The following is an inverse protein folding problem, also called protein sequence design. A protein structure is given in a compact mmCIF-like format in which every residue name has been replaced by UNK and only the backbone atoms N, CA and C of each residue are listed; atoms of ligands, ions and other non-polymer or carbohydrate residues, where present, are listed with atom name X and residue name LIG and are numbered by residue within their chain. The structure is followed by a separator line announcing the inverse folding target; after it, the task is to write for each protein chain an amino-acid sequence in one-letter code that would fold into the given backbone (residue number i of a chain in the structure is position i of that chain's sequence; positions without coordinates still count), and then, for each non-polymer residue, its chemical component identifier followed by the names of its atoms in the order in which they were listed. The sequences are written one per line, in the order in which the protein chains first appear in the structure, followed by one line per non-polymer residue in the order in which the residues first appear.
data_IF_252403781301
#
_entry.id   IF_252403781301
#
_cell.length_a   1.000
_cell.length_b   1.000
_cell.length_c   1.000
_cell.angle_alpha   90.00
_cell.angle_beta   90.00
_cell.angle_gamma   90.00
#
_symmetry.space_group_name_H-M   'P 1'
#
loop_
_entity.id
_entity.type
_entity.pdbx_description
1 polymer ?
#
# COMPACT_ATOMS: atom_id res chain seq x y z
N UNK A 1 -35.50 -74.60 -42.72
CA UNK A 1 -35.88 -76.52 -42.05
C UNK A 1 -34.16 -76.44 -41.85
N UNK A 2 -33.52 -76.73 -40.83
CA UNK A 2 -31.97 -76.82 -39.62
C UNK A 2 -31.64 -75.36 -39.83
N UNK A 3 -31.43 -75.12 -38.18
CA UNK A 3 -31.36 -75.44 -37.28
C UNK A 3 -29.90 -75.61 -36.71
N UNK A 4 -28.86 -74.97 -36.54
CA UNK A 4 -27.94 -75.36 -35.34
C UNK A 4 -27.99 -74.28 -34.79
N UNK A 5 -27.94 -74.35 -33.32
CA UNK A 5 -27.38 -73.70 -32.03
C UNK A 5 -26.04 -73.67 -31.56
N UNK A 6 -26.02 -73.20 -30.47
CA UNK A 6 -25.06 -73.00 -29.36
C UNK A 6 -24.23 -71.89 -28.98
N UNK A 7 -23.59 -71.22 -28.33
CA UNK A 7 -24.03 -71.84 -26.65
C UNK A 7 -24.34 -70.70 -26.00
N UNK A 8 -24.87 -71.31 -24.92
CA UNK A 8 -25.17 -70.33 -23.18
C UNK A 8 -23.64 -70.42 -22.67
N UNK A 9 -23.70 -69.95 -21.58
CA UNK A 9 -25.04 -69.29 -20.36
C UNK A 9 -24.44 -67.90 -19.37
N UNK A 10 -25.21 -67.79 -18.58
CA UNK A 10 -25.19 -67.00 -17.80
C UNK A 10 -25.32 -65.31 -17.55
N UNK A 11 -26.03 -65.20 -17.22
CA UNK A 11 -26.09 -63.70 -16.22
C UNK A 11 -27.26 -63.96 -14.76
N UNK A 12 -27.28 -64.52 -13.63
CA UNK A 12 -27.26 -64.70 -12.46
C UNK A 12 -27.81 -62.79 -12.08
N UNK A 13 -29.17 -62.74 -11.57
CA UNK A 13 -29.17 -61.48 -10.79
C UNK A 13 -28.17 -61.33 -9.78
N UNK A 14 -27.04 -59.98 -9.54
CA UNK A 14 -26.71 -59.62 -7.93
C UNK A 14 -27.25 -58.58 -7.73
N UNK A 15 -27.98 -58.15 -6.78
CA UNK A 15 -28.52 -56.77 -6.61
C UNK A 15 -26.83 -56.57 -6.23
N UNK A 16 -27.22 -55.04 -6.82
CA UNK A 16 -26.03 -53.81 -6.26
C UNK A 16 -26.77 -52.91 -5.38
N UNK A 17 -26.29 -52.90 -4.27
CA UNK A 17 -26.22 -52.10 -3.06
C UNK A 17 -25.94 -50.41 -3.75
N UNK A 18 -26.99 -50.05 -3.43
CA UNK A 18 -26.76 -48.41 -4.05
C UNK A 18 -26.03 -47.90 -2.45
N UNK A 19 -24.65 -48.21 -2.33
CA UNK A 19 -23.54 -47.44 -1.37
C UNK A 19 -23.98 -45.85 -1.90
N UNK A 20 -24.43 -44.89 -1.12
CA UNK A 20 -24.56 -43.78 -0.77
C UNK A 20 -23.04 -43.50 -1.05
N UNK A 21 -21.95 -43.27 -1.59
CA UNK A 21 -20.61 -42.88 -1.34
C UNK A 21 -21.13 -40.96 -0.96
N UNK A 22 -21.21 -40.97 -0.02
CA UNK A 22 -21.33 -39.38 0.07
C UNK A 22 -19.47 -38.92 0.07
N UNK A 23 -19.20 -38.73 -1.01
CA UNK A 23 -18.35 -37.92 -1.60
C UNK A 23 -18.13 -37.15 -0.04
N UNK A 24 -17.51 -36.91 0.67
CA UNK A 24 -17.30 -35.32 1.54
C UNK A 24 -16.71 -34.80 0.18
N UNK A 25 -16.91 -33.80 -0.60
CA UNK A 25 -16.66 -32.75 -1.08
C UNK A 25 -16.18 -31.96 -0.19
N UNK A 26 -14.40 -32.36 0.30
CA UNK A 26 -13.58 -31.50 0.45
C UNK A 26 -13.41 -30.42 -0.50
N UNK A 27 -14.54 -29.39 -0.38
CA UNK A 27 -14.23 -27.63 -1.24
C UNK A 27 -12.97 -27.53 -0.81
N UNK A 28 -11.83 -27.94 -2.03
CA UNK A 28 -10.53 -27.37 -2.45
C UNK A 28 -10.75 -25.99 -2.11
N UNK A 29 -10.19 -25.56 -1.30
CA UNK A 29 -10.40 -24.07 -1.01
C UNK A 29 -10.44 -23.38 -2.36
N UNK A 30 -11.54 -22.47 -2.69
CA UNK A 30 -11.51 -21.59 -4.16
C UNK A 30 -9.80 -21.08 -4.38
N UNK A 31 -9.95 -20.33 -5.72
CA UNK A 31 -8.34 -19.07 -5.85
C UNK A 31 -8.84 -18.45 -4.81
N UNK A 32 -7.61 -18.52 -4.39
CA UNK A 32 -6.63 -17.15 -3.09
C UNK A 32 -7.68 -15.78 -3.74
N UNK A 33 -8.19 -15.57 -2.82
CA UNK A 33 -8.63 -13.73 -3.06
C UNK A 33 -7.43 -13.13 -3.28
N UNK A 34 -6.89 -12.73 -4.55
CA UNK A 34 -6.03 -11.97 -4.49
C UNK A 34 -5.25 -11.13 -3.67
N UNK A 35 -3.97 -11.25 -2.94
CA UNK A 35 -3.30 -10.52 -2.13
C UNK A 35 -3.43 -9.26 -2.54
N UNK A 36 -3.92 -8.66 -1.17
CA UNK A 36 -4.18 -6.99 -1.06
C UNK A 36 -2.90 -5.93 -1.60
N UNK A 37 -2.57 -6.46 -3.00
CA UNK A 37 -1.63 -5.25 -3.56
C UNK A 37 -1.85 -4.88 -4.01
N UNK A 38 -1.17 -3.50 -3.70
CA UNK A 38 -1.52 -2.20 -4.26
C UNK A 38 -0.56 -1.76 -4.48
N UNK A 39 -0.47 -1.48 -5.98
CA UNK A 39 0.71 -0.72 -6.55
C UNK A 39 0.62 0.72 -7.42
N UNK A 40 1.08 2.13 -7.20
CA UNK A 40 0.88 2.92 -7.58
C UNK A 40 1.91 3.88 -7.72
N UNK A 41 1.85 5.00 -8.64
CA UNK A 41 3.01 5.60 -8.94
C UNK A 41 2.47 7.33 -8.05
N UNK A 42 3.34 7.74 -7.45
CA UNK A 42 3.12 9.12 -6.74
C UNK A 42 4.37 10.14 -7.00
N UNK A 43 3.71 11.01 -7.33
CA UNK A 43 4.32 12.66 -7.32
C UNK A 43 4.51 13.01 -6.17
N UNK A 44 5.58 13.68 -5.98
CA UNK A 44 6.10 14.91 -4.60
C UNK A 44 6.32 16.02 -5.23
N UNK A 45 6.09 16.91 -4.04
CA UNK A 45 6.40 18.09 -4.28
C UNK A 45 6.68 18.53 -3.18
N UNK A 46 7.73 19.61 -2.75
CA UNK A 46 8.50 20.11 -1.42
C UNK A 46 9.37 21.85 -1.63
N UNK A 47 9.27 21.98 -0.73
CA UNK A 47 9.84 23.22 -0.55
C UNK A 47 11.26 23.49 -1.90
N UNK A 48 11.59 21.74 -1.52
CA UNK A 48 13.01 21.22 -1.85
C UNK A 48 12.58 20.58 -3.53
N UNK A 49 11.94 21.04 -4.07
CA UNK A 49 11.56 20.69 -5.21
C UNK A 49 10.60 19.89 -5.85
N UNK A 50 10.76 19.02 -6.76
CA UNK A 50 9.63 17.79 -7.03
C UNK A 50 10.58 16.36 -7.34
N UNK A 51 9.99 15.43 -6.51
CA UNK A 51 10.07 14.31 -6.60
C UNK A 51 8.78 13.18 -7.04
N UNK A 52 9.22 11.94 -6.79
CA UNK A 52 8.54 10.87 -7.06
C UNK A 52 8.70 9.37 -6.41
N UNK A 53 7.83 8.43 -6.48
CA UNK A 53 7.55 7.29 -5.98
C UNK A 53 7.46 6.25 -7.38
N UNK A 54 7.75 5.17 -7.19
CA UNK A 54 7.54 3.76 -7.73
C UNK A 54 6.92 2.91 -6.49
N UNK A 55 5.83 2.26 -6.31
CA UNK A 55 5.45 1.24 -4.93
C UNK A 55 4.51 0.26 -5.02
N UNK A 56 4.74 -0.79 -4.68
CA UNK A 56 3.92 -1.43 -4.73
C UNK A 56 3.97 -2.00 -3.03
N UNK A 57 2.87 -2.58 -2.54
CA UNK A 57 2.11 -2.28 -1.19
C UNK A 57 1.69 -3.98 -0.99
N UNK A 58 1.71 -4.38 0.19
CA UNK A 58 0.71 -5.53 0.88
C UNK A 58 -0.10 -4.80 1.90
N UNK A 59 -1.56 -4.90 2.03
CA UNK A 59 -2.47 -4.77 3.38
C UNK A 59 -2.24 -5.97 4.06
N UNK A 60 -2.07 -6.01 4.71
CA UNK A 60 -2.46 -7.24 5.67
C UNK A 60 -2.39 -6.85 7.36
N UNK A 61 -2.82 -7.73 8.55
CA UNK A 61 -2.69 -7.31 10.00
C UNK A 61 -0.89 -6.91 10.11
N UNK A 62 -0.89 -6.17 10.76
CA UNK A 62 0.39 -5.12 11.25
C UNK A 62 0.83 -5.99 12.40
N UNK A 63 -0.28 -6.55 12.71
CA UNK A 63 0.88 -7.48 14.42
C UNK A 63 1.15 -9.17 13.76
N UNK A 64 0.45 -9.71 12.84
CA UNK A 64 0.95 -11.10 12.36
C UNK A 64 2.10 -11.06 11.22
N UNK A 65 2.60 -10.45 11.20
CA UNK A 65 4.12 -10.37 10.05
C UNK A 65 3.94 -11.67 9.32
N UNK A 66 2.84 -11.96 8.77
CA UNK A 66 2.05 -12.88 7.83
C UNK A 66 2.89 -12.77 6.49
N UNK A 67 3.80 -13.52 5.95
CA UNK A 67 4.53 -13.34 5.07
C UNK A 67 3.43 -13.20 3.69
N UNK A 68 3.33 -11.94 3.11
CA UNK A 68 1.96 -11.59 1.83
C UNK A 68 3.36 -11.67 0.69
N UNK A 69 2.71 -11.90 -0.94
CA UNK A 69 3.07 -12.47 -2.04
C UNK A 69 4.51 -11.64 -2.27
N UNK A 70 4.36 -10.47 -1.75
CA UNK A 70 5.83 -9.26 -1.78
C UNK A 70 7.25 -9.99 -1.47
N UNK A 71 6.53 -10.87 -0.33
CA UNK A 71 7.86 -11.29 0.55
C UNK A 71 8.92 -12.39 -0.22
N UNK A 72 8.47 -13.70 -0.97
CA UNK A 72 8.92 -14.33 -1.91
C UNK A 72 9.83 -13.65 -3.17
N UNK A 73 8.99 -12.89 -3.85
CA UNK A 73 10.00 -11.98 -4.61
C UNK A 73 11.03 -11.97 -4.54
N UNK A 74 12.03 -11.93 -6.00
CA UNK A 74 13.10 -11.46 -6.37
C UNK A 74 13.43 -10.25 -6.08
N UNK A 75 12.46 -9.94 -7.39
CA UNK A 75 12.24 -8.43 -7.66
C UNK A 75 10.96 -7.97 -8.23
N UNK A 76 10.89 -6.89 -7.97
CA UNK A 76 9.48 -5.91 -8.54
C UNK A 76 10.66 -4.73 -10.07
N UNK A 77 9.91 -4.94 -10.66
CA UNK A 77 10.15 -3.90 -11.98
C UNK A 77 8.89 -3.19 -12.30
N UNK A 78 9.21 -1.88 -12.94
CA UNK A 78 7.95 -1.18 -13.33
C UNK A 78 8.40 -1.09 -14.97
N UNK A 79 7.50 -1.25 -16.06
CA UNK A 79 7.43 -0.44 -17.33
C UNK A 79 6.78 1.05 -17.26
N UNK A 80 7.20 1.69 -17.60
CA UNK A 80 6.87 3.08 -18.17
C UNK A 80 5.94 3.54 -19.21
N UNK A 81 5.46 4.15 -19.10
CA UNK A 81 4.64 4.96 -20.51
C UNK A 81 5.42 5.07 -21.66
N UNK A 82 6.82 5.47 -21.13
CA UNK A 82 8.08 5.87 -22.13
C UNK A 82 9.12 5.07 -22.94
N UNK A 83 8.64 3.98 -22.26
CA UNK A 83 9.72 2.45 -22.20
C UNK A 83 10.47 1.75 -21.51
N UNK A 84 10.56 2.62 -20.58
CA UNK A 84 11.75 2.27 -19.64
C UNK A 84 11.35 1.48 -18.76
N UNK A 85 12.47 0.89 -18.13
CA UNK A 85 12.32 -0.25 -16.99
C UNK A 85 12.77 -0.11 -15.91
N UNK A 86 12.54 -0.12 -14.90
CA UNK A 86 12.86 0.45 -13.51
C UNK A 86 13.06 -0.40 -12.46
N UNK A 87 14.01 -1.06 -11.46
CA UNK A 87 14.01 -1.66 -10.55
C UNK A 87 13.44 -1.45 -9.28
N UNK A 88 12.45 -2.05 -8.70
CA UNK A 88 12.41 -1.55 -7.10
C UNK A 88 13.27 -2.39 -6.19
N UNK A 89 13.34 -1.39 -5.05
CA UNK A 89 14.18 -2.09 -3.63
C UNK A 89 13.27 -2.52 -2.62
N UNK A 90 13.13 -3.70 -2.10
CA UNK A 90 12.57 -4.39 -0.81
C UNK A 90 12.96 -3.02 0.11
N UNK A 91 11.85 -2.36 1.03
CA UNK A 91 11.79 -1.46 2.15
C UNK A 91 10.55 -2.05 3.08
N UNK A 92 11.36 -3.24 4.08
CA UNK A 92 10.11 -3.85 5.17
C UNK A 92 10.30 -2.47 6.57
N UNK A 93 9.42 -1.84 6.53
CA UNK A 93 9.11 -1.03 7.96
C UNK A 93 7.86 -1.96 8.41
N UNK A 94 8.11 -2.24 9.41
CA UNK A 94 7.42 -2.54 10.76
C UNK A 94 7.02 -1.46 11.59
N UNK A 95 5.88 -0.52 11.79
CA UNK A 95 5.48 0.47 12.64
C UNK A 95 4.09 0.27 12.87
N UNK A 96 3.42 -0.13 14.07
CA UNK A 96 1.94 -0.12 14.11
C UNK A 96 1.34 0.89 13.84
N UNK A 97 2.07 1.85 14.30
CA UNK A 97 1.59 3.78 14.63
C UNK A 97 1.19 4.17 13.81
N UNK A 98 1.97 3.91 12.30
CA UNK A 98 1.79 4.45 11.31
C UNK A 98 0.38 4.31 10.29
N UNK A 99 -0.06 3.40 10.85
CA UNK A 99 -1.36 2.57 10.07
C UNK A 99 -0.63 2.36 8.87
N UNK A 100 0.37 2.24 8.30
CA UNK A 100 1.32 1.84 7.53
C UNK A 100 2.22 0.36 7.69
N UNK A 101 2.02 -0.62 8.14
CA UNK A 101 2.58 -2.02 7.95
C UNK A 101 2.73 -2.27 6.42
N UNK A 102 3.91 -1.97 6.03
CA UNK A 102 3.30 -1.99 5.00
C UNK A 102 4.87 -2.93 4.66
N UNK A 103 4.86 -4.14 4.05
CA UNK A 103 5.88 -4.97 3.29
C UNK A 103 6.01 -4.58 1.93
N UNK A 104 7.08 -3.67 1.74
CA UNK A 104 6.89 -2.56 0.27
C UNK A 104 7.90 -3.22 -0.21
N UNK A 105 8.09 -3.02 -1.93
CA UNK A 105 8.99 -2.70 -2.90
C UNK A 105 8.78 -1.01 -2.85
N UNK A 106 9.86 -0.41 -3.19
CA UNK A 106 9.87 1.22 -3.82
C UNK A 106 11.06 1.58 -4.63
N UNK A 107 10.74 2.69 -5.37
CA UNK A 107 12.06 3.25 -5.62
C UNK A 107 11.54 4.50 -5.46
N UNK A 108 12.68 5.39 -5.09
CA UNK A 108 12.49 6.74 -5.09
C UNK A 108 12.79 7.47 -6.14
N UNK A 109 12.46 8.37 -6.65
CA UNK A 109 13.26 9.62 -7.71
C UNK A 109 13.75 10.46 -7.14
N UNK A 110 14.90 10.84 -7.67
CA UNK A 110 16.06 12.22 -7.28
C UNK A 110 14.77 13.33 -6.83
N UNK A 111 15.65 13.72 -5.88
CA UNK A 111 15.60 15.00 -5.54
C UNK A 111 15.33 16.39 -6.78
N UNK A 112 14.21 17.02 -6.57
CA UNK A 112 14.40 17.98 -8.41
C UNK A 112 13.96 16.96 -9.61
N UNK A 113 13.66 15.68 -9.27
CA UNK A 113 13.39 15.16 -10.23
C UNK A 113 12.02 15.86 -10.95
N UNK A 114 12.03 15.40 -12.39
CA UNK A 114 10.47 15.79 -13.30
C UNK A 114 9.89 14.49 -12.72
N UNK A 115 8.96 14.70 -12.80
CA UNK A 115 7.40 13.82 -11.72
C UNK A 115 7.13 13.10 -12.96
N UNK A 116 6.74 11.74 -12.71
CA UNK A 116 6.33 10.53 -13.70
C UNK A 116 5.45 11.28 -14.86
N UNK A 117 5.61 10.07 -15.86
CA UNK A 117 4.67 10.78 -17.03
C UNK A 117 3.18 10.53 -17.24
N UNK A 118 2.00 10.88 -17.59
CA UNK A 118 0.58 10.12 -17.12
C UNK A 118 0.74 8.94 -18.01
N UNK A 119 0.11 8.13 -18.07
CA UNK A 119 -0.20 7.19 -18.93
C UNK A 119 -0.33 5.63 -18.34
N UNK A 120 0.16 4.43 -19.13
CA UNK A 120 -0.15 2.74 -18.35
C UNK A 120 1.47 2.98 -17.66
N UNK A 121 1.14 2.48 -16.67
CA UNK A 121 2.32 1.63 -15.77
C UNK A 121 2.37 0.29 -15.57
N UNK A 122 3.21 -0.62 -16.19
CA UNK A 122 2.91 -2.00 -15.63
C UNK A 122 3.94 -2.25 -14.93
N UNK A 123 3.71 -3.15 -13.88
CA UNK A 123 4.48 -3.44 -12.42
C UNK A 123 4.74 -5.07 -12.84
N UNK A 124 5.35 -5.75 -12.65
CA UNK A 124 6.19 -6.87 -12.84
C UNK A 124 6.60 -7.63 -11.71
N UNK A 125 6.30 -8.82 -11.45
CA UNK A 125 6.66 -9.63 -9.88
C UNK A 125 7.30 -10.81 -10.44
N UNK A 126 8.55 -10.46 -10.28
CA UNK A 126 9.77 -12.22 -10.50
C UNK A 126 9.78 -13.13 -9.38
N UNK A 127 9.67 -13.77 -9.49
CA UNK A 127 10.54 -15.01 -8.91
C UNK A 127 11.17 -15.70 -9.54
N UNK A 128 12.94 -16.09 -8.73
CA UNK A 128 14.12 -15.79 -9.78
C UNK A 128 14.08 -14.76 -10.90
N UNK A 129 14.20 -15.75 -12.31
CA UNK A 129 14.35 -14.72 -13.23
C UNK A 129 12.54 -14.88 -14.73
N UNK A 130 12.06 -15.27 -13.36
CA UNK A 130 10.33 -15.48 -14.18
C UNK A 130 9.54 -14.67 -14.10
N UNK A 131 8.73 -14.24 -15.05
CA UNK A 131 7.52 -12.90 -14.38
C UNK A 131 6.12 -13.90 -13.68
N UNK A 132 6.17 -13.96 -12.53
CA UNK A 132 4.96 -15.10 -12.33
C UNK A 132 3.63 -13.65 -11.67
N UNK A 133 3.86 -12.67 -12.09
CA UNK A 133 2.59 -11.85 -12.32
C UNK A 133 2.65 -10.47 -12.62
N UNK A 134 2.14 -9.53 -14.08
CA UNK A 134 1.60 -8.73 -14.11
C UNK A 134 0.41 -7.93 -14.11
N UNK A 135 0.69 -6.65 -13.64
CA UNK A 135 -0.65 -5.73 -13.47
C UNK A 135 -0.06 -4.25 -14.20
N UNK A 136 -1.38 -3.57 -14.89
CA UNK A 136 -1.21 -2.55 -15.73
C UNK A 136 -2.10 -1.34 -14.99
N UNK A 137 -1.30 -0.40 -14.43
CA UNK A 137 -2.39 1.02 -13.58
C UNK A 137 -2.47 1.86 -14.62
N UNK A 138 -3.55 3.15 -14.70
CA UNK A 138 -3.44 4.11 -15.26
C UNK A 138 -2.81 5.33 -14.03
N UNK A 139 -1.94 5.92 -15.14
CA UNK A 139 -1.48 7.52 -14.11
C UNK A 139 -1.87 8.62 -14.63
N UNK A 140 -2.41 9.54 -13.37
CA UNK A 140 -3.04 10.27 -14.51
C UNK A 140 -1.39 11.86 -13.64
N UNK A 141 -0.77 12.01 -13.93
CA UNK A 141 -0.15 13.40 -13.34
C UNK A 141 -0.81 14.02 -12.89
N UNK A 142 -0.56 14.56 -11.65
CA UNK A 142 -1.00 15.79 -10.93
C UNK A 142 0.21 16.24 -9.98
N UNK A 143 -0.36 17.65 -9.85
CA UNK A 143 0.73 18.87 -9.22
C UNK A 143 0.21 19.30 -8.30
N UNK A 144 0.42 20.00 -7.12
CA UNK A 144 -0.29 21.03 -6.15
C UNK A 144 0.86 21.75 -5.39
N UNK A 145 1.09 23.18 -4.87
CA UNK A 145 1.77 23.19 -3.80
C UNK A 145 1.35 22.86 -2.37
N UNK A 146 2.36 22.77 -1.40
CA UNK A 146 2.25 22.42 0.17
C UNK A 146 1.68 23.24 0.67
N UNK A 147 1.39 22.55 2.07
CA UNK A 147 0.40 23.52 2.95
C UNK A 147 1.59 24.30 3.47
N UNK A 148 1.35 25.30 4.51
CA UNK A 148 2.42 26.34 4.40
C UNK A 148 1.96 26.91 6.10
N UNK A 149 2.68 27.78 6.75
CA UNK A 149 2.50 28.17 8.09
C UNK A 149 2.08 27.54 9.39
N UNK A 150 2.76 26.22 9.20
CA UNK A 150 2.04 24.63 10.05
C UNK A 150 2.55 25.79 11.83
N UNK A 151 1.56 25.21 12.50
CA UNK A 151 1.75 25.93 13.97
C UNK A 151 1.11 24.51 14.61
N UNK A 152 1.53 24.68 15.56
CA UNK A 152 1.31 24.05 16.90
C UNK A 152 1.17 24.39 18.44
N UNK A 153 -0.17 23.47 18.56
CA UNK A 153 0.48 23.93 20.49
C UNK A 153 -0.20 23.00 21.21
N UNK A 154 0.64 22.48 22.31
CA UNK A 154 0.32 21.57 23.51
C UNK A 154 -1.08 21.87 23.99
N UNK A 155 -2.13 21.04 24.56
CA UNK A 155 -3.21 21.42 25.06
C UNK A 155 -3.20 19.96 26.19
N UNK A 156 -2.54 20.19 27.64
CA UNK A 156 -2.45 18.93 28.09
C UNK A 156 -1.64 17.49 27.49
N UNK A 157 -2.25 16.67 27.11
CA UNK A 157 -2.11 15.41 26.46
C UNK A 157 -1.50 15.59 25.08
N UNK A 158 -2.66 16.40 24.67
CA UNK A 158 -3.10 17.07 23.07
C UNK A 158 -2.72 17.61 22.28
N UNK A 159 -2.18 17.76 21.11
CA UNK A 159 -1.88 18.46 20.22
C UNK A 159 -2.32 19.01 19.11
N UNK A 160 -2.83 20.79 19.16
CA UNK A 160 -3.16 21.56 18.33
C UNK A 160 -2.67 21.86 17.53
N UNK A 161 -2.83 21.82 15.66
CA UNK A 161 -2.04 21.99 14.83
C UNK A 161 -2.68 22.62 13.90
N UNK A 162 -2.29 24.09 13.35
CA UNK A 162 -2.99 24.73 12.40
C UNK A 162 -2.11 24.95 11.11
N UNK A 163 -2.47 25.20 9.95
CA UNK A 163 -1.63 25.18 8.75
C UNK A 163 -2.29 26.26 7.64
N UNK A 164 -1.94 26.52 6.80
CA UNK A 164 -2.70 27.63 5.73
C UNK A 164 -2.33 26.20 4.76
N UNK A 165 -3.51 26.07 3.43
CA UNK A 165 -4.14 24.92 2.88
C UNK A 165 -3.35 25.81 1.09
N UNK A 166 -2.57 25.16 0.58
CA UNK A 166 -2.20 25.42 -0.91
C UNK A 166 -3.30 25.78 -1.86
N UNK A 167 -3.03 26.64 -2.20
CA UNK A 167 -3.89 27.04 -3.43
C UNK A 167 -4.39 25.68 -4.90
N UNK A 168 -5.16 25.19 -5.04
CA UNK A 168 -5.61 24.39 -5.67
C UNK A 168 -6.36 22.77 -4.98
N UNK A 169 -6.27 23.05 -3.54
CA UNK A 169 -7.06 22.02 -3.03
C UNK A 169 -8.11 22.04 -3.14
N UNK A 170 -8.92 20.31 -3.72
CA UNK A 170 -10.08 20.19 -4.06
C UNK A 170 -10.84 18.93 -2.64
N UNK A 171 -11.76 19.02 -3.37
CA UNK A 171 -12.65 17.47 -2.98
C UNK A 171 -12.19 16.36 -3.50
N UNK A 172 -11.99 15.15 -2.20
CA UNK A 172 -11.28 13.91 -2.91
C UNK A 172 -9.66 14.09 -2.04
N UNK A 173 -8.95 15.58 -2.17
CA UNK A 173 -7.94 15.28 -1.28
C UNK A 173 -7.82 14.77 -0.04
N UNK A 174 -6.78 14.67 0.44
CA UNK A 174 -6.77 14.45 2.46
C UNK A 174 -5.44 15.45 2.89
N UNK A 175 -5.66 15.77 3.85
CA UNK A 175 -4.35 16.31 4.40
C UNK A 175 -3.91 15.03 5.54
N UNK A 176 -2.47 14.59 5.92
CA UNK A 176 -2.36 13.98 6.76
C UNK A 176 -1.83 15.02 8.37
N UNK A 177 -1.82 14.78 9.68
CA UNK A 177 -0.99 15.56 10.73
C UNK A 177 -0.11 13.98 10.70
N UNK A 178 1.66 14.35 10.53
CA UNK A 178 2.84 13.45 10.68
C UNK A 178 3.07 13.88 12.27
N UNK A 179 3.16 13.06 13.36
CA UNK A 179 4.35 13.53 14.30
C UNK A 179 5.23 12.39 14.12
N UNK A 180 6.58 12.31 14.07
CA UNK A 180 7.73 11.33 14.40
C UNK A 180 8.87 11.80 15.07
N UNK A 181 9.69 11.11 15.64
CA UNK A 181 10.90 11.21 16.83
C UNK A 181 12.14 11.61 15.68
N UNK A 182 12.68 12.54 16.43
CA UNK A 182 13.93 13.13 16.37
C UNK A 182 15.02 12.83 16.70
N UNK A 183 16.02 12.34 16.57
CA UNK A 183 17.02 12.35 17.71
C UNK A 183 17.26 10.87 18.12
N UNK A 184 17.82 11.17 19.19
CA UNK A 184 17.72 9.98 20.62
C UNK A 184 16.68 9.33 21.15
N UNK A 185 15.60 10.02 21.06
CA UNK A 185 14.15 9.97 21.03
C UNK A 185 13.22 8.42 20.44
N UNK A 186 13.01 7.46 21.39
CA UNK A 186 12.50 6.59 20.95
C UNK A 186 11.45 6.54 19.84
N UNK A 187 11.33 5.81 18.84
CA UNK A 187 10.84 5.98 17.71
C UNK A 187 9.21 5.75 18.32
N UNK A 188 8.34 6.99 17.83
CA UNK A 188 7.41 7.81 17.89
C UNK A 188 7.00 7.75 16.23
N UNK A 189 5.61 7.39 16.18
CA UNK A 189 5.43 7.69 15.04
C UNK A 189 3.58 7.95 14.73
N UNK A 190 2.93 8.81 14.41
CA UNK A 190 1.83 9.30 14.34
C UNK A 190 1.38 10.01 13.35
N UNK A 191 0.10 9.29 12.87
CA UNK A 191 -0.31 9.72 11.02
C UNK A 191 -1.83 9.76 11.48
N UNK A 192 -2.52 11.05 11.47
CA UNK A 192 -4.10 10.96 11.03
C UNK A 192 -4.60 11.79 10.25
N UNK A 193 -5.14 11.15 9.27
CA UNK A 193 -5.99 11.49 8.29
C UNK A 193 -7.10 12.65 8.19
N UNK A 194 -7.52 13.76 7.83
CA UNK A 194 -8.13 14.51 7.88
C UNK A 194 -8.59 15.30 6.53
N UNK A 195 -10.08 15.96 6.46
CA UNK A 195 -10.41 15.87 5.27
C UNK A 195 -9.52 17.40 4.70
N UNK A 196 -9.97 17.43 3.31
CA UNK A 196 -9.14 18.65 1.65
C UNK A 196 -9.66 19.69 2.50
N UNK A 197 -10.85 20.18 3.15
CA UNK A 197 -11.25 21.93 3.74
C UNK A 197 -10.30 21.71 4.90
N UNK A 198 -9.70 21.00 5.89
CA UNK A 198 -9.71 21.44 7.22
C UNK A 198 -7.85 22.31 7.04
N UNK A 199 -8.00 23.25 8.08
CA UNK A 199 -7.10 24.70 7.82
C UNK A 199 -6.66 24.18 9.74
N UNK A 200 -6.87 23.22 10.49
CA UNK A 200 -6.57 22.76 11.57
C UNK A 200 -6.97 21.59 11.87
N UNK A 201 -6.24 20.83 12.94
CA UNK A 201 -6.43 19.74 13.85
C UNK A 201 -6.42 19.37 15.12
N UNK A 202 -7.15 18.43 16.27
CA UNK A 202 -5.74 18.55 17.11
C UNK A 202 -6.10 16.78 17.33
N UNK A 203 -4.92 16.53 17.96
CA UNK A 203 -5.05 15.23 17.92
C UNK A 203 -4.65 14.83 20.15
N UNK A 204 -5.49 13.60 20.07
CA UNK A 204 -5.86 13.83 20.97
C UNK A 204 -5.22 12.73 21.70
N UNK A 205 -4.66 12.74 22.87
CA UNK A 205 -3.76 12.03 23.89
C UNK A 205 -2.20 10.87 23.47
N UNK A 206 -1.67 12.10 22.69
CA UNK A 206 -0.46 11.49 22.02
C UNK A 206 0.70 11.27 23.08
N UNK A 207 0.98 9.95 22.56
CA UNK A 207 1.62 9.49 24.18
C UNK A 207 3.23 9.32 23.29
N UNK A 208 3.66 11.05 24.09
CA UNK A 208 4.52 11.52 23.43
C UNK A 208 5.49 11.42 24.91
N UNK A 209 6.75 11.00 25.11
CA UNK A 209 7.96 11.15 25.75
C UNK A 209 8.35 12.59 26.62
N UNK A 210 7.96 12.94 27.86
CA UNK A 210 8.68 14.09 28.04
C UNK A 210 9.81 14.69 27.92
N UNK A 211 10.25 15.34 27.62
CA UNK A 211 11.92 16.10 26.89
C UNK A 211 12.42 14.86 26.26
N UNK A 212 11.30 14.68 24.90
CA UNK A 212 11.10 13.97 23.65
C UNK A 212 11.40 15.16 22.63
N UNK A 213 12.60 14.78 21.52
CA UNK A 213 12.54 15.36 20.27
C UNK A 213 12.00 14.57 19.07
N UNK A 214 10.97 15.49 18.46
CA UNK A 214 9.74 15.36 17.52
C UNK A 214 9.73 15.87 16.15
N UNK A 215 9.11 16.05 15.21
CA UNK A 215 9.02 16.82 14.34
C UNK A 215 7.17 16.50 14.08
N UNK A 216 6.90 17.78 13.50
CA UNK A 216 5.18 17.87 12.72
C UNK A 216 5.21 18.00 11.72
N UNK A 217 4.73 17.57 10.93
CA UNK A 217 4.39 17.40 9.34
C UNK A 217 3.65 17.30 8.72
N UNK A 218 2.71 18.24 8.05
CA UNK A 218 1.14 18.49 7.30
C UNK A 218 1.59 18.40 5.84
N UNK A 219 1.89 17.04 5.72
CA UNK A 219 1.15 17.02 3.87
C UNK A 219 -0.18 16.92 3.14
N UNK A 220 -0.25 17.46 2.36
CA UNK A 220 -1.57 17.11 1.43
C UNK A 220 -1.33 16.37 0.73
N UNK A 221 -2.37 15.04 0.72
CA UNK A 221 -2.13 13.92 -0.67
C UNK A 221 -3.22 14.11 -1.74
N UNK A 222 -3.44 13.85 -2.95
CA UNK A 222 -4.46 13.95 -3.80
C UNK A 222 -4.31 12.14 -4.66
N UNK A 223 -5.00 12.16 -5.84
CA UNK A 223 -4.61 10.89 -6.31
C UNK A 223 -3.53 10.59 -7.44
N UNK A 224 -2.54 9.77 -6.54
CA UNK A 224 -1.64 9.52 -7.56
C UNK A 224 -0.55 10.57 -6.77
N UNK A 225 -0.05 11.14 -5.67
CA UNK A 225 0.66 11.96 -4.81
C UNK A 225 0.68 13.07 -3.76
N UNK A 226 1.71 13.28 -3.25
CA UNK A 226 1.64 14.18 -1.93
C UNK A 226 2.02 15.68 -2.08
N UNK A 227 2.09 16.31 -1.24
CA UNK A 227 2.94 17.68 -1.43
C UNK A 227 3.46 17.75 0.01
N UNK A 228 4.39 18.22 0.44
CA UNK A 228 4.53 18.46 2.26
C UNK A 228 5.76 19.70 2.03
N UNK A 229 5.52 20.30 3.63
CA UNK A 229 6.27 21.94 3.59
C UNK A 229 7.17 21.62 4.48
N UNK A 230 7.85 22.25 5.03
CA UNK A 230 8.95 22.61 6.15
C UNK A 230 8.31 21.46 6.98
N UNK A 231 8.94 20.69 8.09
CA UNK A 231 8.98 19.91 8.75
C UNK A 231 8.95 21.03 10.60
N UNK A 232 8.30 20.71 11.68
CA UNK A 232 8.57 21.95 12.69
C UNK A 232 9.26 20.97 13.71
N UNK A 233 10.24 20.96 14.33
CA UNK A 233 10.83 20.81 15.08
C UNK A 233 10.18 20.77 16.69
N UNK A 234 10.37 19.86 17.70
CA UNK A 234 10.03 20.68 18.82
C UNK A 234 10.32 19.45 19.95
N UNK A 235 10.06 20.17 21.50
CA UNK A 235 10.28 19.10 22.45
C UNK A 235 9.05 19.22 23.62
N UNK A 236 8.75 17.90 23.59
CA UNK A 236 7.62 17.40 24.31
C UNK A 236 7.59 18.03 25.83
#
# INVERSE_FOLDING_TARGET
MKSTARLFPLLAAIALLAVACSSSGVSLPGPFSEPDVYEEVWSQTSEFGTSWEYKVNCSGDPTTLEPCFLSDLTLVRVLTPDGDVVDLEKDFNVNDYSGEVTRRWVLYGPQEGSPPASGEYTFEYLQSDEVIRSHAIDYTQSNIAYPTEVKWQRNGNDIAVQWSPPAGVEKGMWYKVIIGSEGDTPAAFVSQVFEWDAESAVLPDVPLLEDGNYYISVPVFYNGGYAYGPDKSFVW
#
